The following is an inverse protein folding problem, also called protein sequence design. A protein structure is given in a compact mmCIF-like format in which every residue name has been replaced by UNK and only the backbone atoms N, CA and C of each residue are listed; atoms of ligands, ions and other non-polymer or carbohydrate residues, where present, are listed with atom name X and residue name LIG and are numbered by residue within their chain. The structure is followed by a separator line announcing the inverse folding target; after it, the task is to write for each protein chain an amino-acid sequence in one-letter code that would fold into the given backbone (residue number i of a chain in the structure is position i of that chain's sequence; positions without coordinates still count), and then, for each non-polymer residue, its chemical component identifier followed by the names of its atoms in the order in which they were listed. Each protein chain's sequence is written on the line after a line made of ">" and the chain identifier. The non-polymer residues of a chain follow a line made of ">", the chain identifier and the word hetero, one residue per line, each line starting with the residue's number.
data_IF_200859780680
#
_entry.id   IF_200859780680
#
_cell.length_a   1.000
_cell.length_b   1.000
_cell.length_c   1.000
_cell.angle_alpha   90.00
_cell.angle_beta   90.00
_cell.angle_gamma   90.00
#
_symmetry.space_group_name_H-M   'P 1'
#
loop_
_entity.id
_entity.type
_entity.pdbx_description
1 polymer ?
#
# COMPACT_ATOMS: atom_id res chain seq x y z
N UNK A 1 -2.25 -3.06 -30.37
CA UNK A 1 -1.86 -2.13 -29.87
C UNK A 1 -0.19 -1.40 -30.15
N UNK A 2 -0.81 -0.25 -31.22
CA UNK A 2 0.89 -0.04 -30.84
C UNK A 2 1.70 0.17 -29.46
N UNK A 3 3.06 -0.13 -29.59
CA UNK A 3 3.65 0.13 -28.20
C UNK A 3 3.66 -1.01 -27.25
N UNK A 4 3.33 -1.87 -27.51
CA UNK A 4 3.04 -2.99 -26.47
C UNK A 4 4.12 -4.25 -26.63
N UNK A 5 4.46 -4.19 -27.80
CA UNK A 5 5.51 -5.73 -28.40
C UNK A 5 4.72 -6.55 -28.55
N UNK A 6 5.31 -7.77 -29.68
CA UNK A 6 4.90 -8.89 -30.01
C UNK A 6 4.80 -10.37 -29.35
N UNK A 7 4.31 -11.48 -29.46
CA UNK A 7 4.61 -12.76 -28.66
C UNK A 7 5.16 -12.49 -27.19
N UNK A 8 6.47 -13.12 -27.09
CA UNK A 8 7.06 -12.77 -25.70
C UNK A 8 7.49 -11.57 -24.97
N UNK A 9 7.64 -10.60 -25.82
CA UNK A 9 7.77 -9.44 -25.98
C UNK A 9 6.77 -8.33 -25.75
N UNK A 10 5.62 -9.10 -25.27
CA UNK A 10 4.85 -8.14 -25.26
C UNK A 10 4.48 -7.89 -23.77
N UNK A 11 3.86 -6.60 -23.68
CA UNK A 11 4.00 -6.31 -22.22
C UNK A 11 2.74 -6.58 -21.41
N UNK A 12 1.77 -6.10 -22.06
CA UNK A 12 0.24 -7.10 -21.11
C UNK A 12 0.30 -8.41 -20.97
N UNK A 13 1.04 -9.27 -22.05
CA UNK A 13 1.24 -10.63 -21.35
C UNK A 13 2.25 -11.04 -19.97
N UNK A 14 3.22 -9.88 -20.44
CA UNK A 14 4.02 -10.27 -18.88
C UNK A 14 3.87 -9.77 -17.52
N UNK A 15 2.93 -8.65 -17.73
CA UNK A 15 2.27 -7.95 -16.51
C UNK A 15 1.64 -9.03 -16.45
N UNK A 16 0.58 -10.17 -17.33
CA UNK A 16 -0.17 -11.09 -16.81
C UNK A 16 0.44 -12.27 -16.15
N UNK A 17 1.10 -12.45 -16.98
CA UNK A 17 2.44 -13.74 -16.25
C UNK A 17 2.73 -13.70 -14.80
N UNK A 18 2.74 -12.31 -14.10
CA UNK A 18 3.00 -11.97 -12.47
C UNK A 18 2.27 -12.54 -11.87
N UNK A 19 2.07 -13.42 -11.35
CA UNK A 19 1.37 -14.25 -10.22
C UNK A 19 0.87 -13.23 -9.26
N UNK A 20 -0.14 -13.28 -8.69
CA UNK A 20 -0.72 -12.55 -7.74
C UNK A 20 -0.86 -13.05 -6.28
N UNK A 21 -0.01 -12.82 -5.22
CA UNK A 21 0.00 -12.85 -3.96
C UNK A 21 -1.24 -13.30 -3.23
N UNK A 22 -2.42 -12.11 -3.43
CA UNK A 22 -3.94 -12.02 -3.06
C UNK A 22 -5.04 -12.52 -4.01
N UNK A 23 -6.23 -12.70 -3.61
CA UNK A 23 -7.43 -13.00 -5.08
C UNK A 23 -8.05 -11.34 -5.03
N UNK A 24 -7.78 -10.49 -4.52
CA UNK A 24 -7.83 -9.27 -5.39
C UNK A 24 -6.30 -8.62 -5.13
N UNK A 25 -6.94 -8.29 -6.63
CA UNK A 25 -4.69 -7.73 -7.02
C UNK A 25 -5.77 -6.77 -8.21
N UNK A 26 -3.74 -5.92 -8.36
CA UNK A 26 -4.59 -4.94 -9.15
C UNK A 26 -3.17 -4.97 -10.44
N UNK A 27 -3.25 -5.05 -11.69
CA UNK A 27 -1.86 -4.96 -12.82
C UNK A 27 -2.01 -3.71 -13.06
N UNK A 28 -1.10 -3.00 -13.42
CA UNK A 28 -0.55 -1.97 -13.78
C UNK A 28 -1.05 -2.03 -15.70
N UNK A 29 -2.35 -1.53 -16.41
CA UNK A 29 -2.51 -1.71 -17.48
C UNK A 29 -1.61 -0.63 -18.84
N UNK A 30 -1.75 0.75 -18.24
CA UNK A 30 -1.08 1.94 -18.85
C UNK A 30 -0.67 2.99 -18.05
N UNK A 31 0.69 3.74 -18.38
CA UNK A 31 0.82 4.94 -17.85
C UNK A 31 0.58 6.19 -19.15
N UNK A 32 -0.07 7.12 -18.00
CA UNK A 32 -0.49 8.04 -18.40
C UNK A 32 0.74 9.70 -18.67
N UNK A 33 2.20 9.53 -19.33
CA UNK A 33 2.65 10.25 -19.28
C UNK A 33 3.11 11.41 -19.44
N UNK A 34 1.84 12.62 -19.30
CA UNK A 34 1.43 13.82 -19.94
C UNK A 34 1.24 14.96 -19.17
N UNK A 35 1.53 15.86 -18.42
CA UNK A 35 1.00 16.68 -18.24
C UNK A 35 -0.14 17.96 -18.49
N UNK A 36 -0.70 17.28 -19.13
CA UNK A 36 -2.50 17.91 -19.81
C UNK A 36 -3.38 17.35 -18.49
N UNK A 37 -3.88 18.27 -18.28
CA UNK A 37 -5.66 18.10 -17.72
C UNK A 37 -6.14 18.08 -19.00
N UNK A 38 -6.69 17.07 -19.91
CA UNK A 38 -7.85 16.95 -21.20
C UNK A 38 -8.60 16.01 -20.50
N UNK A 39 -9.90 16.42 -20.98
CA UNK A 39 -11.41 15.46 -21.16
C UNK A 39 -10.99 14.14 -21.75
N UNK A 40 -10.70 13.16 -21.26
CA UNK A 40 -10.36 11.81 -21.57
C UNK A 40 -11.29 11.18 -21.65
N UNK A 41 -11.77 10.23 -23.24
CA UNK A 41 -12.81 9.31 -23.28
C UNK A 41 -12.04 8.10 -23.17
N UNK A 42 -12.45 7.16 -22.29
CA UNK A 42 -11.76 5.48 -22.04
C UNK A 42 -13.19 4.80 -22.86
N UNK A 43 -12.32 3.77 -24.10
CA UNK A 43 -13.62 2.48 -24.70
C UNK A 43 -12.94 1.22 -24.08
N UNK A 44 -13.56 0.63 -23.27
CA UNK A 44 -13.05 -1.06 -22.51
C UNK A 44 -13.86 -1.30 -22.95
N UNK A 45 -13.00 -2.80 -23.76
CA UNK A 45 -14.09 -4.06 -24.40
C UNK A 45 -13.75 -5.11 -23.26
N UNK A 46 -14.95 -5.75 -22.60
CA UNK A 46 -15.03 -6.97 -21.69
C UNK A 46 -14.79 -7.92 -22.25
N UNK A 47 -13.47 -8.25 -22.71
CA UNK A 47 -13.23 -9.87 -23.10
C UNK A 47 -13.35 -10.76 -22.60
N UNK A 48 -13.22 -10.57 -21.10
CA UNK A 48 -13.29 -11.32 -20.18
C UNK A 48 -14.67 -11.50 -19.17
N UNK A 49 -14.85 -12.76 -18.89
CA UNK A 49 -16.27 -12.80 -18.41
C UNK A 49 -16.17 -13.01 -16.40
N UNK A 50 -16.39 -12.72 -16.13
CA UNK A 50 -15.78 -12.06 -14.72
C UNK A 50 -17.22 -12.99 -13.80
N UNK A 51 -18.32 -13.08 -14.32
CA UNK A 51 -19.65 -13.68 -13.54
C UNK A 51 -20.00 -14.86 -13.33
N UNK A 52 -18.98 -15.56 -13.71
CA UNK A 52 -18.93 -16.96 -13.59
C UNK A 52 -18.71 -17.79 -12.21
N UNK A 53 -17.97 -16.51 -11.35
CA UNK A 53 -17.82 -16.69 -9.94
C UNK A 53 -17.22 -15.63 -9.22
N UNK A 54 -18.57 -14.64 -9.51
CA UNK A 54 -18.94 -13.60 -8.29
C UNK A 54 -18.11 -12.68 -8.34
N UNK A 55 -17.04 -12.37 -9.39
CA UNK A 55 -15.64 -11.85 -9.81
C UNK A 55 -16.02 -10.51 -10.20
N UNK A 56 -15.85 -9.55 -9.16
CA UNK A 56 -15.64 -7.75 -9.48
C UNK A 56 -14.55 -7.34 -10.22
N UNK A 57 -15.09 -6.77 -11.45
CA UNK A 57 -13.80 -6.10 -11.86
C UNK A 57 -14.22 -4.29 -11.99
N UNK A 58 -13.37 -3.92 -11.65
CA UNK A 58 -13.04 -2.27 -11.92
C UNK A 58 -11.67 -1.83 -12.61
N UNK A 59 -11.63 -0.89 -13.07
CA UNK A 59 -10.67 0.16 -13.73
C UNK A 59 -10.32 0.89 -12.78
N UNK A 60 -9.59 1.65 -12.41
CA UNK A 60 -8.65 2.61 -11.56
C UNK A 60 -7.78 3.27 -12.23
N UNK A 61 -7.87 4.82 -12.36
CA UNK A 61 -7.16 5.43 -12.81
C UNK A 61 -6.28 6.07 -11.48
N UNK A 62 -4.90 6.27 -11.00
CA UNK A 62 -4.48 6.82 -10.02
C UNK A 62 -2.99 7.37 -10.49
N UNK A 63 -2.24 8.38 -9.89
CA UNK A 63 -1.50 9.46 -9.86
C UNK A 63 -0.33 8.52 -9.57
N UNK A 64 1.00 8.53 -9.73
CA UNK A 64 2.02 7.89 -8.92
C UNK A 64 2.19 9.17 -7.99
N UNK A 65 2.67 8.08 -6.59
CA UNK A 65 2.72 9.12 -5.47
C UNK A 65 4.49 8.13 -5.22
N UNK A 66 5.31 8.92 -4.37
CA UNK A 66 6.27 8.64 -4.00
C UNK A 66 6.71 7.03 -3.28
N UNK A 67 5.43 6.94 -2.03
CA UNK A 67 5.09 6.03 -1.31
C UNK A 67 4.53 4.89 -1.96
N UNK A 68 4.21 4.87 -3.13
CA UNK A 68 3.44 3.97 -4.09
C UNK A 68 1.30 4.01 -3.88
N UNK A 69 1.11 2.99 -3.95
CA UNK A 69 -0.29 3.60 -4.08
C UNK A 69 -1.27 3.31 -2.67
N UNK A 70 -2.04 4.32 -2.48
CA UNK A 70 -2.36 4.60 -1.32
C UNK A 70 -2.90 3.60 -0.45
N UNK A 71 -2.48 3.46 0.28
CA UNK A 71 -2.64 2.42 1.78
C UNK A 71 -2.03 2.96 3.18
N UNK A 72 -3.36 3.20 3.77
CA UNK A 72 -3.15 3.86 5.74
C UNK A 72 -2.77 2.81 6.81
N UNK A 73 -1.85 1.59 6.08
CA UNK A 73 -2.14 0.36 6.89
C UNK A 73 -0.14 0.22 7.74
N UNK A 74 0.67 1.67 6.84
CA UNK A 74 2.08 1.51 7.17
C UNK A 74 2.05 2.50 8.16
N UNK A 75 1.20 3.30 7.84
CA UNK A 75 1.00 4.96 8.78
C UNK A 75 0.59 4.43 10.06
N UNK A 76 -1.20 3.85 9.99
CA UNK A 76 -1.28 3.26 11.14
C UNK A 76 -0.53 2.13 11.94
N UNK A 77 0.34 1.30 11.20
CA UNK A 77 1.19 0.81 12.20
C UNK A 77 2.60 1.43 13.12
N UNK A 78 2.92 2.05 11.87
CA UNK A 78 4.06 2.73 12.59
C UNK A 78 3.61 4.00 14.23
N UNK A 79 2.32 4.51 13.90
CA UNK A 79 1.62 5.08 15.22
C UNK A 79 1.43 4.20 16.02
N UNK A 80 0.68 3.25 15.96
CA UNK A 80 0.46 2.14 16.88
C UNK A 80 1.69 1.60 17.83
N UNK A 81 2.90 1.05 17.08
CA UNK A 81 4.02 1.24 17.54
C UNK A 81 4.77 2.02 18.41
N UNK A 82 4.51 3.59 17.53
CA UNK A 82 5.05 4.31 18.12
C UNK A 82 4.49 4.91 19.62
N UNK A 83 3.27 4.76 20.24
CA UNK A 83 2.61 4.78 21.00
C UNK A 83 2.61 4.11 21.94
N UNK A 84 2.35 2.76 22.13
CA UNK A 84 3.09 1.48 22.41
C UNK A 84 4.40 2.08 23.25
N UNK A 85 5.55 2.08 22.10
CA UNK A 85 6.77 2.28 23.25
C UNK A 85 6.46 3.42 23.73
N UNK A 86 6.11 5.19 23.69
CA UNK A 86 6.16 6.03 24.33
C UNK A 86 5.37 5.27 25.64
N UNK A 87 4.04 4.61 26.17
CA UNK A 87 3.51 4.64 27.54
C UNK A 87 4.57 3.13 27.69
N UNK A 88 5.64 2.18 27.30
CA UNK A 88 6.36 1.41 28.01
C UNK A 88 7.54 2.66 28.75
N UNK A 89 8.19 3.09 27.76
CA UNK A 89 9.21 4.13 28.37
C UNK A 89 8.45 4.96 29.53
N UNK A 90 7.36 5.79 29.62
CA UNK A 90 6.88 6.40 30.51
C UNK A 90 7.03 5.31 31.52
N UNK A 91 6.04 4.07 31.68
CA UNK A 91 6.40 3.38 32.59
C UNK A 91 8.16 2.90 33.50
N UNK A 92 8.65 2.90 33.01
CA UNK A 92 10.41 2.45 33.19
C UNK A 92 10.08 3.65 33.56
N UNK A 93 10.77 4.94 33.45
CA UNK A 93 11.07 6.21 33.43
C UNK A 93 10.31 6.47 35.43
N UNK A 94 9.06 5.86 35.02
CA UNK A 94 7.82 6.21 36.37
C UNK A 94 8.92 5.15 37.55
N UNK A 95 8.81 3.93 36.81
CA UNK A 95 9.89 2.84 37.63
C UNK A 95 11.23 3.04 38.60
N UNK A 96 11.84 3.86 37.05
CA UNK A 96 13.10 3.69 37.68
C UNK A 96 13.22 5.15 38.73
N UNK A 97 12.37 6.75 38.94
CA UNK A 97 12.22 7.10 39.29
C UNK A 97 12.20 6.96 41.15
N UNK A 98 11.13 5.65 41.20
CA UNK A 98 10.19 5.41 42.31
C UNK A 98 11.86 4.24 43.40
N UNK A 99 12.43 3.64 42.11
CA UNK A 99 13.45 2.86 42.97
C UNK A 99 14.73 4.24 43.43
N UNK A 100 15.19 5.40 42.92
CA UNK A 100 15.65 6.39 43.34
C UNK A 100 15.23 7.21 44.37
N UNK A 101 13.88 7.41 44.55
CA UNK A 101 13.59 7.97 45.84
C UNK A 101 14.09 7.06 46.87
N UNK A 102 13.39 5.87 46.86
CA UNK A 102 12.99 4.63 47.74
C UNK A 102 14.40 4.65 48.31
N UNK A 103 15.76 4.57 47.64
CA UNK A 103 17.22 4.55 47.97
C UNK A 103 17.44 5.57 49.05
N UNK A 104 16.90 6.72 48.26
CA UNK A 104 17.14 8.07 48.96
C UNK A 104 16.70 7.61 50.96
N UNK A 105 15.34 7.05 50.88
CA UNK A 105 14.31 7.72 51.95
C UNK A 105 14.80 6.40 53.24
N UNK A 106 15.98 5.21 52.39
CA UNK A 106 16.69 3.69 53.51
C UNK A 106 17.92 4.59 54.03
N UNK A 107 18.44 5.91 53.15
CA UNK A 107 19.84 6.14 53.79
C UNK A 107 20.01 7.12 54.59
N UNK A 108 18.85 7.79 55.06
CA UNK A 108 18.17 8.71 56.50
C UNK A 108 18.21 7.92 57.56
#
# INVERSE_FOLDING_TARGET
>A
MPGTGVGFENIDFIMWMQTAALPDFRKLYRLLDRETRKNYVIFAFLGYPATWKGAEKSFIITRESWIGPRKDFLAISYMAVGVFLILVSILFVGINIRQRVLERRTQT
#
